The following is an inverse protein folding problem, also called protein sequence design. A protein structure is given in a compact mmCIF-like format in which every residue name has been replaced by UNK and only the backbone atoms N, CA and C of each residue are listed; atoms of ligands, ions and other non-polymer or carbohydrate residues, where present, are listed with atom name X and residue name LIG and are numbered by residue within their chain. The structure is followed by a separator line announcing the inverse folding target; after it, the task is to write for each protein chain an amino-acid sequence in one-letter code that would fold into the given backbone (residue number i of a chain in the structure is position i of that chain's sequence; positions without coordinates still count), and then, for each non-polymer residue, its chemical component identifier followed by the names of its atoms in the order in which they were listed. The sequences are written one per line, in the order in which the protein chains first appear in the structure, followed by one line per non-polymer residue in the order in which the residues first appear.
data_IF_917330614602
#
_entry.id   IF_917330614602
#
_cell.length_a   1.000
_cell.length_b   1.000
_cell.length_c   1.000
_cell.angle_alpha   90.00
_cell.angle_beta   90.00
_cell.angle_gamma   90.00
#
_symmetry.space_group_name_H-M   'P 1'
#
loop_
_entity.id
_entity.type
_entity.pdbx_description
1 polymer ?
#
# COMPACT_ATOMS: atom_id res chain seq x y z
N UNK A 1 15.95 1.46 7.94
CA UNK A 1 16.09 -0.13 8.60
C UNK A 1 17.18 -0.17 9.12
N UNK A 2 17.96 0.55 9.32
CA UNK A 2 19.37 -0.09 10.58
C UNK A 2 19.13 0.76 11.72
N UNK A 3 18.16 2.03 11.87
CA UNK A 3 17.40 2.12 13.11
C UNK A 3 16.70 1.24 13.30
N UNK A 4 16.28 0.76 12.89
CA UNK A 4 14.69 -0.36 13.28
C UNK A 4 15.45 -1.39 13.67
N UNK A 5 16.23 -2.06 12.84
CA UNK A 5 17.13 -3.26 13.84
C UNK A 5 17.96 -3.13 14.46
N UNK A 6 18.17 -1.63 15.00
CA UNK A 6 18.70 -1.92 16.16
C UNK A 6 18.06 -1.78 16.95
N UNK A 7 16.90 -1.11 17.16
CA UNK A 7 15.64 -1.11 17.64
C UNK A 7 15.33 -2.65 18.46
N UNK A 8 15.22 -3.56 17.09
CA UNK A 8 14.59 -4.91 17.74
C UNK A 8 15.71 -5.85 17.83
N UNK A 9 16.88 -5.78 17.63
CA UNK A 9 18.11 -6.37 17.64
C UNK A 9 17.88 -7.32 16.79
N UNK A 10 17.62 -7.53 16.02
CA UNK A 10 17.28 -8.32 14.64
C UNK A 10 17.09 -7.90 13.58
N UNK A 11 17.12 -8.23 12.36
CA UNK A 11 17.11 -8.00 11.07
C UNK A 11 15.48 -7.84 10.53
N UNK A 12 14.81 -6.40 10.41
CA UNK A 12 13.86 -6.32 9.79
C UNK A 12 13.37 -7.18 9.29
N UNK A 13 13.76 -6.86 7.93
CA UNK A 13 13.35 -7.75 6.97
C UNK A 13 12.89 -9.64 6.92
N UNK A 14 13.78 -10.25 8.21
CA UNK A 14 13.58 -11.48 8.85
C UNK A 14 12.19 -11.07 9.58
N UNK A 15 12.06 -10.26 10.67
CA UNK A 15 10.70 -9.65 11.27
C UNK A 15 9.04 -9.97 10.37
N UNK A 16 9.67 -9.21 9.25
CA UNK A 16 8.30 -9.12 8.77
C UNK A 16 8.46 -10.31 7.59
N UNK A 17 9.39 -10.92 7.24
CA UNK A 17 8.73 -11.99 6.23
C UNK A 17 8.10 -13.16 7.54
N UNK A 18 8.68 -13.44 8.61
CA UNK A 18 8.45 -14.44 9.40
C UNK A 18 6.93 -13.65 10.06
N UNK A 19 6.81 -12.62 10.44
CA UNK A 19 5.70 -12.47 10.94
C UNK A 19 4.82 -12.19 10.27
N UNK A 20 4.48 -11.74 8.89
CA UNK A 20 3.51 -11.37 7.87
C UNK A 20 3.61 -12.33 6.24
N UNK A 21 5.09 -12.36 5.39
CA UNK A 21 5.17 -13.08 4.02
C UNK A 21 4.66 -14.36 4.13
N UNK A 22 5.43 -15.11 5.19
CA UNK A 22 5.22 -16.18 5.43
C UNK A 22 3.75 -17.05 5.81
N UNK A 23 3.38 -16.45 7.06
CA UNK A 23 1.67 -16.76 7.06
C UNK A 23 0.66 -16.16 6.20
N UNK A 24 1.19 -15.18 5.02
CA UNK A 24 0.07 -14.83 4.41
C UNK A 24 0.81 -15.65 3.02
N UNK A 25 1.82 -16.09 2.90
CA UNK A 25 1.72 -17.40 2.15
C UNK A 25 2.39 -16.85 0.74
N UNK A 26 2.94 -15.76 0.91
CA UNK A 26 3.45 -14.78 -0.16
C UNK A 26 4.75 -16.16 -1.14
N UNK A 27 4.79 -15.50 -2.55
CA UNK A 27 5.83 -16.34 -3.32
C UNK A 27 7.08 -16.76 -2.70
N UNK A 28 8.04 -17.56 -3.10
CA UNK A 28 9.89 -17.59 -2.74
C UNK A 28 10.21 -15.97 -3.26
N UNK A 29 10.02 -15.84 -4.40
CA UNK A 29 9.96 -14.46 -4.38
C UNK A 29 9.98 -13.12 -3.42
N UNK A 30 8.46 -13.51 -3.30
CA UNK A 30 8.70 -12.57 -1.83
C UNK A 30 9.58 -12.60 -0.35
N UNK A 31 9.69 -13.60 -0.29
CA UNK A 31 11.00 -14.37 1.27
C UNK A 31 12.61 -13.82 1.16
N UNK A 32 12.78 -13.30 -0.10
CA UNK A 32 14.61 -12.85 -0.16
C UNK A 32 13.99 -11.15 -0.74
N UNK A 33 15.35 -10.51 -0.30
CA UNK A 33 15.22 -8.98 -0.42
C UNK A 33 17.00 -8.68 -1.27
N UNK A 34 16.78 -7.38 -2.47
CA UNK A 34 17.98 -6.85 -2.55
C UNK A 34 18.51 -6.38 -1.26
N UNK A 35 20.01 -6.66 -1.32
CA UNK A 35 20.94 -6.29 -0.42
C UNK A 35 22.15 -5.47 -1.01
N UNK A 36 22.26 -4.60 -0.33
CA UNK A 36 23.54 -3.65 -1.05
C UNK A 36 24.87 -4.75 -1.33
N UNK A 37 25.73 -4.74 -2.46
CA UNK A 37 26.65 -5.64 -3.26
C UNK A 37 26.37 -6.77 -3.18
N UNK A 38 25.39 -7.12 -2.97
CA UNK A 38 24.87 -8.43 -2.85
C UNK A 38 25.84 -9.20 -2.10
N UNK A 39 26.03 -8.89 -0.95
CA UNK A 39 26.15 -9.21 0.44
C UNK A 39 25.31 -10.50 0.85
N UNK A 40 25.57 -11.44 1.65
CA UNK A 40 24.64 -12.37 2.24
C UNK A 40 24.31 -11.67 3.60
N UNK A 41 25.00 -11.18 4.24
CA UNK A 41 25.13 -10.37 5.95
C UNK A 41 24.86 -8.59 5.64
N UNK A 42 24.69 -8.32 4.51
CA UNK A 42 24.51 -6.90 4.22
C UNK A 42 22.71 -6.49 4.95
N UNK A 43 22.48 -5.01 5.04
CA UNK A 43 21.24 -4.92 6.12
C UNK A 43 20.61 -4.80 4.43
N UNK A 44 19.52 -5.40 4.55
CA UNK A 44 18.27 -5.04 3.43
C UNK A 44 18.20 -3.98 3.42
N UNK A 45 17.97 -3.65 1.49
CA UNK A 45 17.58 -2.46 1.60
C UNK A 45 15.87 -1.76 1.95
N UNK A 46 15.52 -0.76 2.61
CA UNK A 46 14.09 -0.49 2.93
C UNK A 46 13.08 0.55 1.80
N UNK A 47 13.87 1.00 0.75
CA UNK A 47 13.00 1.27 0.02
C UNK A 47 12.34 0.53 -1.70
N UNK A 48 13.13 -0.35 -1.82
CA UNK A 48 13.29 -1.40 -2.63
C UNK A 48 14.00 -2.93 -2.61
N UNK A 49 13.93 -3.80 -3.43
CA UNK A 49 14.66 -4.91 -3.92
C UNK A 49 13.61 -5.90 -2.81
N UNK A 50 12.17 -6.00 -2.90
CA UNK A 50 10.94 -7.16 -3.35
C UNK A 50 10.92 -7.50 -3.91
N UNK A 51 10.69 -8.99 -4.36
CA UNK A 51 10.61 -9.45 -5.72
C UNK A 51 9.29 -9.90 -5.68
N UNK A 52 7.82 -9.03 -5.88
CA UNK A 52 6.73 -9.62 -5.86
C UNK A 52 5.77 -9.76 -7.05
N UNK A 53 5.28 -11.29 -7.18
CA UNK A 53 4.03 -11.12 -8.43
C UNK A 53 3.08 -10.63 -8.38
N UNK A 54 1.98 -10.82 -8.90
CA UNK A 54 1.06 -10.22 -9.02
C UNK A 54 -0.14 -10.88 -7.57
N UNK A 55 0.15 -11.97 -7.31
CA UNK A 55 -0.93 -12.44 -6.47
C UNK A 55 0.24 -12.12 -5.11
N UNK A 56 1.35 -11.96 -4.77
CA UNK A 56 1.23 -11.29 -3.87
C UNK A 56 1.15 -10.13 -3.81
N UNK A 57 1.01 -9.32 -4.09
CA UNK A 57 0.43 -7.72 -4.25
C UNK A 57 -1.24 -7.74 -4.26
N UNK A 58 -2.11 -8.81 -4.61
CA UNK A 58 -3.32 -9.00 -4.34
C UNK A 58 -3.36 -9.13 -2.43
N UNK A 59 -2.63 -10.35 -2.78
CA UNK A 59 -2.47 -11.12 -0.90
C UNK A 59 -2.05 -9.59 -0.20
N UNK A 60 -1.49 -9.00 -0.06
CA UNK A 60 -1.29 -7.87 0.70
C UNK A 60 -2.13 -6.84 0.64
N UNK A 61 -2.33 -6.26 -0.34
CA UNK A 61 -3.64 -5.34 -0.66
C UNK A 61 -4.96 -5.61 0.22
N UNK A 62 -5.29 -7.21 0.22
CA UNK A 62 -6.17 -7.67 0.85
C UNK A 62 -5.97 -7.61 2.20
N UNK A 63 -4.62 -8.41 2.55
CA UNK A 63 -4.14 -7.43 4.07
C UNK A 63 -4.59 -6.64 4.72
N UNK A 64 -3.98 -5.28 3.94
CA UNK A 64 -4.62 -4.20 4.13
C UNK A 64 -5.77 -3.31 4.12
N UNK A 65 -6.32 -3.82 2.86
CA UNK A 65 -7.60 -3.23 2.64
C UNK A 65 -8.79 -4.13 2.84
N UNK A 66 -9.41 -5.31 2.99
CA UNK A 66 -10.11 -5.94 3.23
C UNK A 66 -9.83 -6.97 4.34
N UNK A 67 -8.78 -7.26 5.04
CA UNK A 67 -8.66 -8.14 6.13
C UNK A 67 -8.14 -7.56 7.55
N UNK A 68 -8.10 -6.10 7.80
CA UNK A 68 -7.76 -5.28 8.00
C UNK A 68 -6.51 -5.58 9.14
N UNK A 69 -5.19 -6.09 8.50
CA UNK A 69 -4.10 -6.79 9.27
C UNK A 69 -3.77 -8.21 9.63
N UNK A 70 -5.56 -8.97 9.50
CA UNK A 70 -5.57 -10.15 9.84
C UNK A 70 -4.93 -11.08 8.67
N UNK A 71 -4.29 -12.47 9.28
CA UNK A 71 -3.84 -13.66 8.27
C UNK A 71 -4.60 -14.78 9.12
N UNK A 72 -6.06 -15.83 8.44
CA UNK A 72 -6.14 -16.62 8.71
C UNK A 72 -7.05 -16.07 10.13
N UNK A 73 -7.54 -15.48 10.29
CA UNK A 73 -8.09 -14.79 11.87
C UNK A 73 -7.15 -14.24 12.67
N UNK A 74 -5.79 -14.42 12.67
CA UNK A 74 -4.99 -13.70 13.63
C UNK A 74 -4.60 -12.14 13.27
N UNK A 75 -4.56 -11.28 14.12
CA UNK A 75 -4.13 -10.25 14.14
C UNK A 75 -2.61 -9.93 13.76
N UNK A 76 -1.97 -9.35 12.63
CA UNK A 76 -0.93 -9.26 12.50
C UNK A 76 -0.13 -7.89 12.18
N UNK A 77 -0.95 -7.59 12.54
CA UNK A 77 -0.71 -5.75 11.92
C UNK A 77 -1.23 -5.03 13.09
N UNK A 78 -1.08 -4.11 13.82
CA UNK A 78 -1.64 -3.11 14.62
C UNK A 78 -3.20 -2.45 13.93
N UNK A 79 -4.07 -2.51 14.43
CA UNK A 79 -5.29 -2.39 13.74
C UNK A 79 -5.28 -0.85 13.77
N UNK A 80 -5.13 -0.09 14.38
CA UNK A 80 -5.07 1.33 14.85
C UNK A 80 -3.51 1.97 14.17
N UNK A 81 -2.69 1.27 13.74
CA UNK A 81 -1.35 2.09 12.66
C UNK A 81 -2.09 1.58 11.79
N UNK A 82 -2.46 0.62 11.06
CA UNK A 82 -3.08 0.58 9.89
C UNK A 82 -4.25 1.29 9.53
N UNK A 83 -5.06 1.64 10.79
CA UNK A 83 -6.04 2.67 10.10
C UNK A 83 -5.31 4.14 10.34
N UNK A 84 -4.52 4.50 10.58
CA UNK A 84 -3.99 5.49 10.04
C UNK A 84 -3.01 5.67 9.31
N UNK A 85 -2.13 4.76 8.67
CA UNK A 85 -1.40 4.54 7.47
C UNK A 85 -2.53 4.78 5.82
N UNK A 86 -3.93 3.82 6.83
CA UNK A 86 -4.90 3.98 5.24
C UNK A 86 -5.67 5.22 5.55
N UNK A 87 -5.30 6.24 6.00
CA UNK A 87 -5.84 7.52 6.40
C UNK A 87 -7.55 7.24 6.81
N UNK A 88 -7.75 6.24 7.42
CA UNK A 88 -9.55 5.83 7.66
C UNK A 88 -9.55 6.09 8.95
N UNK A 89 -8.20 6.65 10.22
CA UNK A 89 -8.54 7.41 10.96
C UNK A 89 -8.72 9.15 11.07
N UNK A 90 -9.90 9.59 11.53
CA UNK A 90 -10.06 11.08 10.84
C UNK A 90 -9.01 12.09 12.24
N UNK A 91 -8.77 11.25 13.30
CA UNK A 91 -7.56 11.95 13.99
C UNK A 91 -6.18 11.61 13.86
N UNK A 92 -5.97 11.07 13.11
CA UNK A 92 -4.49 10.61 12.54
C UNK A 92 -4.76 10.79 10.83
N UNK A 93 -4.65 12.10 10.32
CA UNK A 93 -5.24 11.86 9.15
C UNK A 93 -3.54 11.72 8.49
N UNK A 94 -2.20 12.08 8.73
CA UNK A 94 -1.11 11.90 8.60
C UNK A 94 -0.86 13.63 8.36
N UNK A 95 0.03 13.67 7.53
CA UNK A 95 1.40 14.99 6.75
C UNK A 95 0.24 15.47 5.47
N UNK A 96 -0.31 16.54 5.26
CA UNK A 96 -0.90 17.33 4.26
C UNK A 96 0.72 17.13 3.01
N UNK A 97 0.13 17.11 1.70
CA UNK A 97 1.57 17.15 1.01
C UNK A 97 1.49 17.95 -0.04
N UNK A 98 2.45 18.46 -0.34
CA UNK A 98 2.86 19.25 -1.50
C UNK A 98 3.11 19.24 -3.11
N UNK A 99 3.38 17.71 -3.03
CA UNK A 99 3.60 17.34 -4.72
C UNK A 99 2.33 17.06 -5.13
N UNK A 100 1.46 17.16 -4.90
CA UNK A 100 -0.06 16.69 -5.09
C UNK A 100 -1.43 17.16 -4.17
N UNK A 101 -2.34 18.19 -4.92
CA UNK A 101 -2.86 19.20 -4.28
C UNK A 101 -4.35 18.54 -3.79
N UNK A 102 -3.94 18.45 -2.14
CA UNK A 102 -5.07 17.70 -1.29
C UNK A 102 -4.73 16.63 -0.32
N UNK A 103 -3.47 16.03 -1.22
CA UNK A 103 -2.72 14.43 -0.78
C UNK A 103 -2.56 14.80 0.28
N UNK A 104 -2.32 13.24 0.91
CA UNK A 104 -1.98 13.26 2.71
C UNK A 104 -1.28 11.99 2.72
N UNK A 105 0.17 11.89 3.21
CA UNK A 105 0.59 11.19 3.68
C UNK A 105 1.20 10.69 5.16
N UNK A 106 0.57 9.27 5.17
CA UNK A 106 0.96 8.57 6.77
C UNK A 106 1.34 6.95 6.89
N UNK A 107 2.54 6.73 7.66
CA UNK A 107 3.28 5.56 7.34
C UNK A 107 3.45 4.85 6.16
N UNK A 108 4.01 5.78 5.51
CA UNK A 108 4.20 4.70 4.03
C UNK A 108 3.26 5.04 2.98
N UNK A 109 2.08 5.47 3.19
CA UNK A 109 0.88 5.32 2.37
C UNK A 109 0.52 6.64 1.79
N UNK A 110 0.12 7.26 0.46
CA UNK A 110 -0.74 8.40 0.21
C UNK A 110 -2.13 8.26 0.17
N UNK A 111 -2.94 9.18 0.01
CA UNK A 111 -4.21 9.41 -0.16
C UNK A 111 -3.94 10.10 -0.52
N UNK A 112 -5.08 10.42 -2.02
CA UNK A 112 -5.88 11.16 -2.49
C UNK A 112 -7.08 11.75 -2.48
N UNK A 113 -7.57 12.62 -2.28
CA UNK A 113 -9.02 13.00 -1.99
C UNK A 113 -9.62 12.78 -3.88
N UNK A 114 -11.19 12.44 -3.67
CA UNK A 114 -11.73 12.03 -5.06
C UNK A 114 -12.69 13.17 -4.54
N UNK A 115 -13.15 14.20 -5.38
CA UNK A 115 -14.41 14.89 -4.85
C UNK A 115 -15.50 15.14 -6.23
N UNK A 116 -16.88 15.36 -6.32
CA UNK A 116 -17.40 15.42 -7.31
C UNK A 116 -16.91 17.05 -8.35
N UNK A 117 -16.29 17.91 -7.18
CA UNK A 117 -15.83 19.12 -7.97
C UNK A 117 -14.76 18.91 -8.86
N UNK A 118 -13.63 18.29 -8.58
CA UNK A 118 -12.39 17.67 -9.14
C UNK A 118 -12.37 16.84 -10.38
N UNK A 119 -13.63 15.34 -9.86
CA UNK A 119 -13.63 14.67 -10.52
C UNK A 119 -15.20 14.15 -11.24
N UNK A 120 -15.95 15.28 -11.92
CA UNK A 120 -17.35 15.15 -12.07
C UNK A 120 -17.97 13.52 -12.16
N UNK A 121 -17.31 12.52 -12.93
CA UNK A 121 -17.77 11.74 -12.72
C UNK A 121 -17.91 10.73 -11.29
N UNK A 122 -17.95 10.93 -10.21
CA UNK A 122 -18.50 10.95 -9.19
C UNK A 122 -19.48 11.24 -8.28
N UNK A 123 -20.77 10.35 -7.77
CA UNK A 123 -21.55 11.39 -7.04
C UNK A 123 -21.64 11.16 -5.77
N UNK A 124 -20.03 10.97 -5.27
CA UNK A 124 -19.71 11.21 -3.43
C UNK A 124 -17.86 11.34 -3.29
N UNK A 125 -17.67 12.04 -2.20
CA UNK A 125 -16.28 12.27 -2.06
C UNK A 125 -16.05 11.04 -1.09
N UNK A 126 -14.79 10.93 -1.61
CA UNK A 126 -13.70 9.40 -1.17
C UNK A 126 -12.10 10.07 -0.63
N UNK A 127 -12.04 9.04 -0.24
CA UNK A 127 -10.12 9.08 -0.63
C UNK A 127 -9.92 7.92 -1.18
N UNK A 128 -8.91 7.85 -1.56
CA UNK A 128 -7.81 6.64 -2.27
C UNK A 128 -6.30 6.62 -1.40
N UNK A 129 -6.42 5.29 -0.67
CA UNK A 129 -5.17 5.14 0.07
C UNK A 129 -3.99 4.56 -1.11
N UNK A 130 -2.89 4.61 -1.16
CA UNK A 130 -2.22 4.36 -2.37
C UNK A 130 -0.47 3.93 -1.86
N UNK A 131 0.28 3.07 -2.63
CA UNK A 131 1.34 2.75 -2.40
C UNK A 131 2.04 3.63 -4.08
N UNK A 132 2.85 4.27 -3.62
CA UNK A 132 3.69 4.84 -4.84
C UNK A 132 4.78 3.86 -4.40
N UNK A 133 5.55 3.48 -5.79
CA UNK A 133 6.57 2.99 -6.21
C UNK A 133 7.83 3.88 -7.30
N UNK A 134 8.86 3.80 -7.08
CA UNK A 134 9.23 4.76 -8.19
C UNK A 134 9.48 3.85 -9.62
N UNK A 135 8.84 4.23 -10.63
CA UNK A 135 8.98 3.79 -11.91
C UNK A 135 7.47 3.93 -12.47
N UNK A 136 6.67 4.55 -11.81
CA UNK A 136 5.25 4.45 -12.09
C UNK A 136 4.50 3.30 -11.54
N UNK A 137 4.72 3.02 -10.46
CA UNK A 137 4.22 1.46 -10.11
C UNK A 137 2.92 2.36 -8.60
N UNK A 138 2.11 2.03 -8.74
CA UNK A 138 0.79 2.54 -7.92
C UNK A 138 -0.15 1.34 -7.16
N UNK A 139 -0.15 1.02 -6.39
CA UNK A 139 -1.54 0.24 -5.62
C UNK A 139 -2.03 1.00 -4.97
N UNK A 140 -3.26 0.92 -5.26
CA UNK A 140 -4.90 1.39 -5.30
C UNK A 140 -6.02 1.06 -4.17
N UNK A 141 -5.86 1.60 -3.15
CA UNK A 141 -6.98 0.96 -2.12
C UNK A 141 -7.97 1.39 -1.92
N UNK A 142 -9.32 0.72 -2.87
CA UNK A 142 -10.57 1.82 -2.86
C UNK A 142 -11.16 1.71 -1.68
N UNK A 143 -12.13 2.45 -1.19
CA UNK A 143 -13.26 2.20 -0.27
C UNK A 143 -14.02 1.52 -0.07
N UNK A 144 -14.47 0.63 -0.95
CA UNK A 144 -15.68 -0.48 -1.32
C UNK A 144 -14.88 -1.52 -1.48
N UNK A 145 -13.28 -1.99 -0.92
CA UNK A 145 -12.60 -3.28 -0.70
C UNK A 145 -12.23 -3.74 -2.31
N UNK A 146 -12.89 -2.48 -3.43
CA UNK A 146 -11.70 -2.96 -4.44
C UNK A 146 -10.63 -2.55 -4.53
N UNK A 147 -9.53 -3.48 -5.14
CA UNK A 147 -8.00 -2.91 -5.33
C UNK A 147 -7.67 -3.03 -6.36
N UNK A 148 -6.39 -2.16 -6.87
CA UNK A 148 -5.98 -2.48 -8.24
C UNK A 148 -4.73 -1.90 -8.41
N UNK A 149 -3.52 -2.54 -8.94
CA UNK A 149 -2.74 -1.93 -9.06
C UNK A 149 -2.28 -1.32 -10.71
N UNK A 150 -1.26 -0.73 -10.97
CA UNK A 150 -0.84 0.02 -11.82
C UNK A 150 0.86 -0.02 -12.10
N UNK A 151 1.85 -0.48 -13.12
CA UNK A 151 2.66 -0.16 -13.61
C UNK A 151 2.38 0.88 -14.89
N UNK A 152 3.31 1.80 -14.85
CA UNK A 152 3.79 2.37 -16.36
C UNK A 152 5.26 1.95 -16.74
N UNK A 153 5.46 1.10 -18.07
CA UNK A 153 6.71 1.44 -18.71
C UNK A 153 7.50 2.37 -18.84
N UNK A 154 6.45 3.58 -18.59
CA UNK A 154 6.68 5.47 -19.48
C UNK A 154 7.23 5.88 -18.14
N UNK A 155 7.12 5.11 -16.80
CA UNK A 155 7.43 6.22 -15.43
C UNK A 155 6.49 6.87 -15.37
N UNK A 156 5.15 6.94 -15.73
CA UNK A 156 3.78 7.34 -15.80
C UNK A 156 3.28 6.97 -14.08
N UNK A 157 2.68 8.39 -13.59
CA UNK A 157 1.53 7.72 -12.81
C UNK A 157 0.04 8.49 -12.65
N UNK A 158 -0.12 8.05 -14.27
CA UNK A 158 -1.79 8.29 -14.87
C UNK A 158 -2.70 7.17 -14.36
N UNK A 159 -3.31 7.40 -12.60
CA UNK A 159 -3.65 6.19 -12.23
C UNK A 159 -5.11 6.61 -12.07
N UNK A 160 -5.59 8.08 -12.04
CA UNK A 160 -6.85 8.13 -12.09
C UNK A 160 -7.82 7.95 -13.59
N UNK A 161 -6.72 7.67 -14.43
CA UNK A 161 -7.85 6.83 -15.56
C UNK A 161 -7.91 5.59 -15.18
N UNK A 162 -7.18 4.93 -14.41
CA UNK A 162 -7.25 3.55 -14.12
C UNK A 162 -8.36 3.00 -12.83
N UNK A 163 -8.30 4.29 -12.08
CA UNK A 163 -9.84 4.62 -11.08
C UNK A 163 -10.71 4.32 -11.89
N UNK A 164 -10.86 5.09 -12.98
CA UNK A 164 -12.13 5.25 -14.10
C UNK A 164 -12.80 3.80 -13.95
N UNK A 165 -11.57 3.07 -14.60
CA UNK A 165 -12.54 2.06 -15.03
C UNK A 165 -12.41 0.71 -14.26
N UNK A 166 -11.64 0.63 -12.87
CA UNK A 166 -12.05 0.13 -11.73
C UNK A 166 -13.49 0.47 -11.28
N UNK A 167 -13.85 1.73 -11.18
CA UNK A 167 -15.49 2.18 -10.99
C UNK A 167 -16.42 1.53 -11.87
N UNK A 168 -15.91 1.09 -12.97
CA UNK A 168 -17.20 0.38 -14.09
C UNK A 168 -17.04 -0.91 -13.82
N UNK A 169 -16.55 -1.52 -12.99
CA UNK A 169 -16.29 -2.96 -12.40
C UNK A 169 -16.70 -2.67 -11.16
N UNK A 170 -16.79 -2.14 -10.32
CA UNK A 170 -17.41 -2.20 -8.58
C UNK A 170 -17.22 -0.79 -8.28
N UNK A 171 -18.17 0.05 -8.67
CA UNK A 171 -18.22 1.21 -8.32
C UNK A 171 -18.28 2.00 -6.70
N UNK A 172 -17.72 3.27 -6.64
CA UNK A 172 -16.95 3.91 -5.53
C UNK A 172 -18.51 4.26 -4.68
N UNK A 173 -19.28 4.95 -5.51
CA UNK A 173 -20.40 5.63 -5.02
C UNK A 173 -21.43 4.74 -4.84
N UNK A 174 -22.41 4.52 -3.71
CA UNK A 174 -23.75 4.37 -3.73
C UNK A 174 -24.50 4.56 -4.90
N UNK A 175 -25.24 3.94 -5.43
CA UNK A 175 -26.31 4.09 -6.23
C UNK A 175 -27.10 4.71 -5.64
N UNK A 176 -27.54 5.94 -6.56
CA UNK A 176 -28.92 6.87 -5.93
C UNK A 176 -30.35 6.22 -5.99
#
# INVERSE_FOLDING_TARGET
TTAMQNILGAALFDHVRDGVYVPAKLSRGALTTSRPDNSPTGVPLGGYGLFLTRDDIAKLAMLFNNDGGRIAGEQVLDPDLLAAAMQRDPEDPGLPTTESAGSWYNNGFWAAPITPEQHPRYTCSFRVPFMSGYGGIGVMMMPNGATYYYVSDNEEYAWVPALDEADKLSPHCPAE
#
